data_IF_596576534594
#
_entry.id   IF_596576534594
#
_cell.length_a   1.000
_cell.length_b   1.000
_cell.length_c   1.000
_cell.angle_alpha   90.00
_cell.angle_beta   90.00
_cell.angle_gamma   90.00
#
_symmetry.space_group_name_H-M   'P 1'
#
loop_
_entity.id
_entity.type
_entity.pdbx_description
1 polymer ?
#
# COMPACT_ATOMS: atom_id res chain seq x y z
N UNK A 1 12.68 5.43 1.94
CA UNK A 1 11.70 4.77 1.39
C UNK A 1 11.14 3.88 3.58
N UNK A 2 10.07 3.81 3.80
CA UNK A 2 9.59 3.15 5.16
C UNK A 2 10.15 1.84 4.76
N UNK A 3 11.16 1.75 5.70
CA UNK A 3 12.52 0.12 5.18
C UNK A 3 11.80 -0.72 5.14
N UNK A 4 10.72 -0.91 5.65
CA UNK A 4 9.67 -2.55 5.87
C UNK A 4 9.41 -2.85 4.61
N UNK A 5 8.73 -1.81 4.04
CA UNK A 5 8.31 -2.02 2.48
C UNK A 5 9.21 -3.09 1.84
N UNK A 6 11.13 -2.30 1.69
CA UNK A 6 11.95 -3.34 1.39
C UNK A 6 12.20 -4.51 1.97
N UNK A 7 11.60 -4.61 2.79
CA UNK A 7 11.93 -6.12 3.82
C UNK A 7 11.19 -6.90 3.39
N UNK A 8 9.74 -6.42 3.38
CA UNK A 8 8.59 -7.25 2.64
C UNK A 8 9.14 -7.49 1.33
N UNK A 9 8.97 -6.72 0.36
CA UNK A 9 9.30 -7.23 -1.13
C UNK A 9 10.65 -7.58 -1.28
N UNK A 10 11.65 -7.72 -0.78
CA UNK A 10 12.43 -8.42 -0.89
C UNK A 10 12.52 -10.21 -0.12
N UNK A 11 11.43 -10.54 0.87
CA UNK A 11 11.24 -11.60 1.21
C UNK A 11 11.28 -12.42 0.65
N UNK A 12 11.00 -13.82 0.78
CA UNK A 12 10.38 -15.33 -0.11
C UNK A 12 9.58 -15.20 -0.44
N UNK A 13 9.06 -15.91 -1.28
CA UNK A 13 7.53 -15.50 -2.08
C UNK A 13 6.71 -16.50 -0.89
N UNK A 14 7.10 -17.39 -0.40
CA UNK A 14 6.71 -18.10 0.69
C UNK A 14 6.17 -17.09 2.10
N UNK A 15 7.10 -16.66 2.39
CA UNK A 15 6.93 -15.64 3.84
C UNK A 15 6.48 -14.50 2.98
N UNK A 16 5.87 -13.80 1.99
CA UNK A 16 5.54 -12.80 1.62
C UNK A 16 3.91 -13.80 1.46
N UNK A 17 3.84 -14.29 0.95
CA UNK A 17 2.12 -15.60 0.99
C UNK A 17 1.53 -15.31 2.51
N UNK A 18 2.55 -16.09 3.32
CA UNK A 18 2.22 -16.26 4.70
C UNK A 18 2.00 -14.77 5.49
N UNK A 19 2.50 -14.53 4.90
CA UNK A 19 2.19 -12.66 5.65
C UNK A 19 0.68 -12.25 5.04
N UNK A 20 0.60 -12.22 3.88
CA UNK A 20 -0.69 -11.83 3.22
C UNK A 20 -2.35 -12.70 3.73
N UNK A 21 -1.87 -13.95 3.77
CA UNK A 21 -2.55 -14.96 4.51
C UNK A 21 -3.20 -14.77 5.88
N UNK A 22 -1.81 -14.00 6.50
CA UNK A 22 -2.07 -14.07 8.01
C UNK A 22 -2.92 -12.73 8.27
N UNK A 23 -2.27 -11.44 7.74
CA UNK A 23 -3.10 -10.01 7.81
C UNK A 23 -4.24 -10.27 7.46
N UNK A 24 -4.84 -10.92 5.78
CA UNK A 24 -5.86 -11.34 5.05
C UNK A 24 -6.92 -11.90 6.50
N UNK A 25 -6.21 -12.93 7.28
CA UNK A 25 -7.46 -13.51 8.13
C UNK A 25 -7.64 -12.53 9.38
N UNK A 26 -7.03 -11.87 9.78
CA UNK A 26 -7.07 -10.64 10.51
C UNK A 26 -7.96 -9.80 10.25
N UNK A 27 -7.76 -8.69 8.90
CA UNK A 27 -8.49 -7.94 8.39
C UNK A 27 -9.90 -8.73 8.22
N UNK A 28 -10.57 -9.27 7.95
CA UNK A 28 -11.56 -10.37 7.18
C UNK A 28 -11.79 -9.99 5.77
N UNK A 29 -10.67 -10.16 5.18
CA UNK A 29 -10.64 -9.71 3.85
C UNK A 29 -9.37 -10.79 2.93
N UNK A 30 -9.65 -10.63 1.79
CA UNK A 30 -8.68 -11.50 0.99
C UNK A 30 -7.39 -11.34 0.60
N UNK A 31 -6.30 -12.12 0.82
CA UNK A 31 -4.80 -11.87 0.87
C UNK A 31 -4.73 -10.81 -0.46
N UNK A 32 -5.18 -10.84 -1.74
CA UNK A 32 -5.19 -10.63 -2.94
C UNK A 32 -5.17 -8.62 -2.64
N UNK A 33 -5.85 -8.38 -1.52
CA UNK A 33 -6.13 -7.12 -1.19
C UNK A 33 -5.02 -6.76 -0.51
N UNK A 34 -4.80 -7.39 0.41
CA UNK A 34 -3.49 -7.19 1.27
C UNK A 34 -2.17 -6.75 -0.01
N UNK A 35 -2.00 -7.86 -0.43
CA UNK A 35 -1.11 -7.88 -1.58
C UNK A 35 -1.06 -6.34 -2.46
N UNK A 36 -2.43 -6.16 -3.11
CA UNK A 36 -2.54 -4.76 -3.85
C UNK A 36 -2.33 -3.44 -3.34
N UNK A 37 -2.55 -3.17 -1.48
CA UNK A 37 -2.17 -2.73 -0.36
C UNK A 37 -1.18 -2.08 -0.01
N UNK A 38 -0.59 -3.20 -0.23
CA UNK A 38 1.05 -2.73 0.22
C UNK A 38 1.94 -1.86 -1.20
N UNK A 39 1.79 -2.76 -2.69
CA UNK A 39 1.99 -2.11 -3.88
C UNK A 39 1.70 -0.44 -3.39
N UNK A 40 0.39 -0.49 -3.47
CA UNK A 40 -0.09 0.81 -3.58
C UNK A 40 0.44 1.84 -2.62
N UNK A 41 0.47 1.40 -1.34
CA UNK A 41 1.19 2.29 0.12
C UNK A 41 2.39 2.51 -1.05
N UNK A 42 3.30 1.34 -1.22
CA UNK A 42 4.53 1.38 -1.21
C UNK A 42 4.89 2.45 -2.66
N UNK A 43 3.79 2.46 -3.49
CA UNK A 43 3.87 3.44 -4.84
C UNK A 43 3.63 4.88 -4.31
N UNK A 44 2.80 4.65 -3.58
CA UNK A 44 2.48 6.60 -3.46
C UNK A 44 3.68 7.02 -1.97
N UNK A 45 4.02 6.37 -1.45
CA UNK A 45 5.33 6.56 -0.71
C UNK A 45 6.56 7.15 -1.60
N UNK A 46 6.61 6.73 -2.55
CA UNK A 46 7.63 6.65 -3.74
C UNK A 46 7.04 8.08 -4.95
N UNK A 47 5.77 7.96 -5.06
CA UNK A 47 5.81 9.05 -6.00
C UNK A 47 5.68 10.48 -5.25
N UNK A 48 5.37 10.61 -3.94
CA UNK A 48 4.67 11.62 -3.25
C UNK A 48 5.88 12.08 -2.39
N UNK A 49 6.45 10.90 -1.39
CA UNK A 49 7.63 11.03 -0.04
C UNK A 49 9.04 11.17 -0.57
N UNK A 50 9.28 10.82 -1.83
CA UNK A 50 10.63 10.37 -2.13
C UNK A 50 11.01 11.47 -3.85
N UNK A 51 10.16 11.88 -4.07
CA UNK A 51 10.42 13.15 -4.79
C UNK A 51 10.71 14.75 -4.82
N UNK A 52 11.21 14.81 -3.68
CA UNK A 52 11.58 15.98 -3.74
C UNK A 52 11.78 17.06 -4.45
N UNK A 53 11.36 17.96 -4.49
CA UNK A 53 11.96 19.02 -5.89
C UNK A 53 11.00 18.72 -7.68
N UNK A 54 10.27 17.48 -7.80
CA UNK A 54 10.35 17.13 -9.40
C UNK A 54 8.90 18.27 -9.70
N UNK A 55 9.50 18.50 -10.82
CA UNK A 55 8.83 19.69 -11.48
C UNK A 55 7.33 19.41 -11.74
N UNK A 56 6.89 17.69 -11.72
CA UNK A 56 5.53 17.58 -12.03
C UNK A 56 4.88 17.35 -11.08
N UNK A 57 3.71 18.43 -10.96
CA UNK A 57 2.60 18.42 -9.79
C UNK A 57 1.52 16.99 -9.85
N UNK A 58 1.70 16.39 -9.28
CA UNK A 58 1.10 15.52 -9.15
C UNK A 58 -0.34 15.39 -8.37
N UNK A 59 -1.16 15.48 -8.89
CA UNK A 59 -2.73 14.84 -7.62
C UNK A 59 -3.01 13.80 -7.38
N UNK A 60 -3.46 12.99 -6.09
CA UNK A 60 -3.90 12.17 -5.76
C UNK A 60 -5.26 12.37 -5.00
N UNK A 61 -6.16 11.09 -5.75
CA UNK A 61 -7.90 11.58 -5.67
C UNK A 61 -8.04 9.83 -5.66
N UNK A 62 -9.88 10.89 -5.36
CA UNK A 62 -10.68 9.28 -5.41
C UNK A 62 -10.67 8.19 -3.72
N UNK A 63 -11.37 7.29 -3.95
CA UNK A 63 -11.53 6.42 -2.53
C UNK A 63 -10.09 6.28 -1.81
N UNK A 64 -9.21 5.77 -2.63
CA UNK A 64 -7.94 5.34 -2.03
C UNK A 64 -7.06 6.91 -1.40
N UNK A 65 -7.54 8.09 -1.67
CA UNK A 65 -6.57 8.86 -1.28
C UNK A 65 -7.37 9.65 0.07
N UNK A 66 -9.30 9.11 0.39
CA UNK A 66 -9.72 9.51 1.51
C UNK A 66 -8.88 8.14 2.90
N UNK A 67 -8.94 7.27 2.09
CA UNK A 67 -8.64 6.21 3.24
C UNK A 67 -7.37 6.42 3.32
N UNK A 68 -6.20 6.70 2.46
CA UNK A 68 -4.63 6.56 2.74
C UNK A 68 -4.52 7.48 3.13
N UNK A 69 -4.57 8.67 2.52
CA UNK A 69 -3.94 10.12 3.01
C UNK A 69 -4.86 10.54 4.09
N UNK A 70 -5.78 10.59 4.22
CA UNK A 70 -6.62 11.28 5.54
C UNK A 70 -7.64 10.22 6.03
N UNK A 71 -7.35 9.39 6.10
CA UNK A 71 -8.25 7.79 7.10
C UNK A 71 -9.80 8.92 7.09
N UNK A 72 -10.33 9.48 6.11
CA UNK A 72 -11.74 9.82 6.51
C UNK A 72 -12.70 8.39 6.62
N UNK A 73 -12.32 6.92 5.59
CA UNK A 73 -13.18 6.16 4.99
C UNK A 73 -12.51 4.52 5.76
N UNK A 74 -12.92 4.02 6.15
CA UNK A 74 -12.06 2.16 6.67
C UNK A 74 -12.73 1.49 5.52
N UNK A 75 -12.83 1.42 4.41
CA UNK A 75 -13.03 0.39 3.48
C UNK A 75 -12.20 0.52 2.34
N UNK A 76 -11.58 -0.99 1.66
CA UNK A 76 -10.71 -1.09 0.35
C UNK A 76 -11.66 -0.15 -0.74
N UNK A 77 -10.17 0.04 -1.73
CA UNK A 77 -10.98 0.50 -2.60
C UNK A 77 -10.53 -0.80 -3.64
N UNK A 78 -11.10 -0.55 -4.95
CA UNK A 78 -10.77 -1.16 -6.11
C UNK A 78 -10.31 -0.62 -7.08
N UNK A 79 -10.11 0.75 -7.49
CA UNK A 79 -10.10 1.74 -7.64
C UNK A 79 -8.16 2.14 -7.67
#
# INVERSE_FOLDING_TARGET
>A
MQQTFIEILRSSVDDRRALFSTVAAHLETRAENIEKDLYVCWVLDFLFNRRPNDPVGLYFKGGTSLSKAYGLIRRFSED
#
